data_IF_862597370710
#
_entry.id   IF_862597370710
#
_cell.length_a   1.000
_cell.length_b   1.000
_cell.length_c   1.000
_cell.angle_alpha   90.00
_cell.angle_beta   90.00
_cell.angle_gamma   90.00
#
_symmetry.space_group_name_H-M   'P 1'
#
loop_
_entity.id
_entity.type
_entity.pdbx_description
1 polymer ?
#
# COMPACT_ATOMS: atom_id res chain seq x y z
N UNK A 1 -31.03 17.86 7.01
CA UNK A 1 -29.66 18.33 6.94
C UNK A 1 -28.42 17.61 7.76
N UNK A 2 -27.67 17.37 6.63
CA UNK A 2 -26.36 16.65 7.09
C UNK A 2 -25.41 17.86 7.70
N UNK A 3 -24.90 17.93 8.83
CA UNK A 3 -23.63 18.69 9.16
C UNK A 3 -23.01 17.55 9.79
N UNK A 4 -21.50 17.53 9.33
CA UNK A 4 -20.50 17.36 9.73
C UNK A 4 -19.98 17.80 11.22
N UNK A 5 -19.20 17.68 12.27
CA UNK A 5 -18.46 17.62 13.21
C UNK A 5 -16.71 16.22 13.33
N UNK A 6 -15.75 16.21 12.67
CA UNK A 6 -14.70 15.92 12.60
C UNK A 6 -14.26 16.67 13.91
N UNK A 7 -13.94 15.90 15.13
CA UNK A 7 -12.96 16.41 16.24
C UNK A 7 -11.77 15.48 16.48
N UNK A 8 -10.82 16.50 16.93
CA UNK A 8 -9.72 16.85 16.54
C UNK A 8 -8.53 15.98 17.43
N UNK A 9 -7.07 15.68 16.97
CA UNK A 9 -6.08 15.11 17.39
C UNK A 9 -6.29 14.97 19.24
N UNK A 10 -5.69 13.47 19.65
CA UNK A 10 -5.00 13.35 20.65
C UNK A 10 -3.97 12.56 20.57
N UNK A 11 -2.88 12.83 20.88
CA UNK A 11 -1.46 12.33 20.62
C UNK A 11 -0.68 11.70 22.31
N UNK A 12 -0.87 10.41 22.27
CA UNK A 12 -0.07 10.06 23.64
C UNK A 12 1.09 9.30 23.26
N UNK A 13 2.18 9.84 23.60
CA UNK A 13 3.53 9.12 23.30
C UNK A 13 3.73 8.85 24.69
N UNK A 14 3.91 7.45 25.23
CA UNK A 14 4.61 7.16 26.24
C UNK A 14 5.74 6.48 25.98
N UNK A 15 7.16 6.64 26.12
CA UNK A 15 8.25 6.28 26.13
C UNK A 15 8.11 5.14 27.55
N UNK A 16 8.43 4.01 27.05
CA UNK A 16 9.44 3.00 28.49
C UNK A 16 10.30 2.30 27.79
N UNK A 17 11.53 2.88 27.89
CA UNK A 17 12.71 1.87 28.27
C UNK A 17 12.74 0.90 28.54
N UNK A 18 13.19 -0.46 28.27
CA UNK A 18 13.77 -1.34 29.44
C UNK A 18 14.30 -2.36 28.59
N UNK A 19 14.94 -2.75 28.63
CA UNK A 19 16.30 -3.73 27.82
C UNK A 19 15.78 -5.40 28.59
N UNK A 20 15.01 -6.70 27.90
CA UNK A 20 16.31 -8.07 27.76
C UNK A 20 15.88 -8.72 28.82
N UNK A 21 15.66 -10.10 28.48
CA UNK A 21 16.56 -10.72 27.61
C UNK A 21 15.77 -11.92 26.46
N UNK A 22 15.64 -12.24 25.44
CA UNK A 22 15.84 -13.31 24.91
C UNK A 22 14.80 -14.41 24.75
N UNK A 23 13.52 -14.63 24.74
CA UNK A 23 12.53 -15.59 24.39
C UNK A 23 11.89 -15.88 23.10
N UNK A 24 12.35 -16.65 21.99
CA UNK A 24 11.31 -16.25 20.86
C UNK A 24 10.16 -17.04 20.82
N UNK A 25 9.27 -16.47 22.11
CA UNK A 25 7.77 -16.69 22.05
C UNK A 25 7.07 -16.48 20.76
N UNK A 26 6.93 -17.58 20.53
CA UNK A 26 6.23 -18.40 19.33
C UNK A 26 6.27 -17.48 17.98
N UNK A 27 6.45 -18.05 17.29
CA UNK A 27 6.16 -17.64 15.61
C UNK A 27 4.57 -17.94 15.53
N UNK A 28 3.93 -17.03 15.57
CA UNK A 28 2.83 -17.03 15.27
C UNK A 28 2.69 -18.39 13.85
N UNK A 29 2.47 -19.71 14.23
CA UNK A 29 2.25 -20.83 13.39
C UNK A 29 1.74 -20.08 12.01
N UNK A 30 2.11 -20.26 10.96
CA UNK A 30 2.23 -19.51 9.96
C UNK A 30 0.96 -20.68 9.11
N UNK A 31 -0.32 -20.15 9.83
CA UNK A 31 -1.54 -20.78 8.97
C UNK A 31 -1.00 -20.27 7.70
N UNK A 32 -0.56 -20.76 6.67
CA UNK A 32 -0.05 -20.72 5.09
C UNK A 32 -1.59 -20.95 4.09
N UNK A 33 -2.41 -20.16 5.26
CA UNK A 33 -3.89 -19.29 4.31
C UNK A 33 -2.70 -18.91 3.26
N UNK A 34 -2.67 -19.38 2.03
CA UNK A 34 -2.29 -18.76 0.45
C UNK A 34 -3.26 -17.67 0.76
N UNK A 35 -3.29 -16.62 1.01
CA UNK A 35 -3.68 -15.02 0.76
C UNK A 35 -3.84 -14.77 -0.66
N UNK A 36 -4.94 -14.97 -1.27
CA UNK A 36 -5.56 -14.95 -2.55
C UNK A 36 -4.87 -13.67 -3.11
N UNK A 37 -4.03 -13.12 -4.65
CA UNK A 37 -4.02 -12.32 -4.80
C UNK A 37 -4.44 -11.14 -4.95
N UNK A 38 -5.94 -11.30 -5.07
CA UNK A 38 -7.00 -10.75 -4.55
C UNK A 38 -7.34 -9.76 -3.74
N UNK A 39 -7.18 -10.98 -2.66
CA UNK A 39 -6.98 -10.81 -1.25
C UNK A 39 -6.19 -9.91 -0.32
N UNK A 40 -4.67 -10.12 -1.07
CA UNK A 40 -3.48 -9.00 -0.75
C UNK A 40 -3.91 -7.90 -1.46
N UNK A 41 -3.92 -7.76 -2.85
CA UNK A 41 -4.15 -6.15 -3.02
C UNK A 41 -6.01 -5.72 -2.41
N UNK A 42 -6.58 -6.12 -1.85
CA UNK A 42 -8.08 -5.60 -1.37
C UNK A 42 -7.26 -5.23 0.43
N UNK A 43 -6.44 -6.04 0.50
CA UNK A 43 -6.07 -5.70 2.15
C UNK A 43 -4.99 -4.10 1.85
N UNK A 44 -4.66 -3.95 0.78
CA UNK A 44 -3.32 -2.88 0.48
C UNK A 44 -3.96 -1.73 0.09
N UNK A 45 -5.12 -1.99 -0.91
CA UNK A 45 -5.53 -1.26 -1.39
C UNK A 45 -7.33 -0.43 -0.94
N UNK A 46 -7.48 -1.21 -0.31
CA UNK A 46 -8.78 -1.19 1.09
C UNK A 46 -9.95 -1.05 0.41
N UNK A 47 -10.43 0.68 0.28
CA UNK A 47 -11.62 1.17 -0.15
C UNK A 47 -11.64 1.94 -1.26
N UNK A 48 -10.43 1.70 -1.78
CA UNK A 48 -10.35 2.62 -2.67
C UNK A 48 -10.55 4.05 -2.61
N UNK A 49 -10.05 4.76 -1.71
CA UNK A 49 -10.07 6.14 -1.27
C UNK A 49 -9.37 7.09 -2.22
N UNK A 50 -9.30 8.31 -2.28
CA UNK A 50 -8.53 9.31 -2.70
C UNK A 50 -6.84 8.85 -2.21
N UNK A 51 -7.36 9.08 -0.62
CA UNK A 51 -5.38 8.66 -0.16
C UNK A 51 -5.12 7.26 -0.72
N UNK A 52 -5.86 6.45 -0.92
CA UNK A 52 -5.57 5.23 -1.45
C UNK A 52 -4.99 5.52 -2.69
N UNK A 53 -5.26 5.90 -3.53
CA UNK A 53 -4.60 6.08 -4.97
C UNK A 53 -3.69 6.88 -4.72
N UNK A 54 -3.82 8.03 -4.12
CA UNK A 54 -2.63 8.68 -4.16
C UNK A 54 -1.31 8.22 -3.39
N UNK A 55 -1.67 7.13 -2.59
CA UNK A 55 -0.60 6.33 -2.33
C UNK A 55 0.16 5.32 -3.38
N UNK A 56 -1.07 5.04 -3.62
CA UNK A 56 -0.51 3.80 -5.23
C UNK A 56 0.57 4.35 -6.03
N UNK A 57 0.19 5.82 -6.15
CA UNK A 57 1.11 6.99 -7.15
C UNK A 57 2.10 6.52 -6.87
N UNK A 58 2.58 7.30 -5.41
CA UNK A 58 3.81 7.41 -4.58
C UNK A 58 4.33 5.76 -4.69
N UNK A 59 3.69 5.31 -4.94
CA UNK A 59 4.56 3.34 -4.77
C UNK A 59 4.52 3.21 -5.95
N UNK A 60 4.51 3.68 -7.27
CA UNK A 60 5.09 3.95 -8.50
C UNK A 60 5.43 5.17 -8.99
N UNK A 61 6.06 5.48 -7.92
CA UNK A 61 7.07 6.90 -8.44
C UNK A 61 6.75 8.06 -9.46
N UNK A 62 4.83 7.89 -9.34
CA UNK A 62 4.15 9.05 -9.58
C UNK A 62 3.66 10.25 -8.80
N UNK A 63 3.34 11.18 -9.31
CA UNK A 63 2.72 12.53 -8.34
C UNK A 63 1.92 11.93 -7.00
N UNK A 64 1.63 12.39 -5.88
CA UNK A 64 1.23 11.60 -4.79
C UNK A 64 0.00 12.68 -4.36
N UNK A 65 0.43 14.34 -4.78
CA UNK A 65 -0.90 15.37 -4.59
C UNK A 65 -1.65 15.29 -5.65
N UNK A 66 -2.32 14.17 -6.40
CA UNK A 66 -3.18 14.56 -7.30
C UNK A 66 -4.47 15.09 -6.43
N UNK A 67 -5.23 15.93 -6.84
CA UNK A 67 -6.25 16.32 -6.02
C UNK A 67 -7.25 15.67 -6.81
N UNK A 68 -7.44 14.71 -6.87
CA UNK A 68 -9.37 13.89 -7.56
C UNK A 68 -8.57 12.03 -7.96
N UNK A 69 -9.53 11.06 -7.36
CA UNK A 69 -9.27 10.04 -7.98
C UNK A 69 -9.27 9.53 -9.66
N UNK A 70 -10.12 10.40 -10.45
CA UNK A 70 -9.53 10.29 -11.58
C UNK A 70 -8.41 11.08 -12.64
N UNK A 71 -8.03 12.03 -11.65
CA UNK A 71 -6.36 12.14 -12.03
C UNK A 71 -5.20 11.22 -11.32
N UNK A 72 -5.62 10.26 -10.64
CA UNK A 72 -4.92 9.54 -10.12
C UNK A 72 -4.95 8.30 -10.97
N UNK A 73 -5.92 7.70 -11.67
CA UNK A 73 -6.42 6.97 -12.68
C UNK A 73 -5.68 6.96 -13.96
N UNK A 74 -5.72 8.45 -14.54
CA UNK A 74 -5.27 8.89 -15.50
C UNK A 74 -3.53 8.76 -15.33
N UNK A 75 -3.01 8.91 -14.46
CA UNK A 75 -1.74 9.10 -14.29
C UNK A 75 -1.25 7.62 -14.18
N UNK A 76 -1.72 6.66 -13.85
CA UNK A 76 -1.66 5.10 -13.78
C UNK A 76 -1.96 4.47 -14.75
N UNK A 77 -2.79 4.75 -16.18
CA UNK A 77 -3.26 4.82 -17.39
C UNK A 77 -1.93 4.12 -17.97
N UNK A 78 -0.95 5.54 -17.80
CA UNK A 78 0.47 4.78 -18.72
C UNK A 78 1.19 3.86 -17.79
N UNK A 79 1.38 3.55 -16.65
CA UNK A 79 2.09 2.66 -16.13
C UNK A 79 1.97 0.83 -16.46
N UNK A 80 2.45 0.61 -17.00
CA UNK A 80 2.40 -1.08 -16.89
C UNK A 80 3.13 -2.12 -15.88
N UNK A 81 2.70 -2.20 -14.32
CA UNK A 81 3.36 -3.01 -13.67
C UNK A 81 2.29 -4.11 -13.20
N UNK A 82 3.10 -5.11 -12.94
CA UNK A 82 2.97 -6.88 -12.33
C UNK A 82 2.48 -6.73 -11.24
N UNK A 83 1.06 -6.50 -10.55
CA UNK A 83 0.44 -6.64 -9.45
C UNK A 83 0.87 -7.40 -8.18
N UNK A 84 1.35 -8.79 -8.45
CA UNK A 84 2.14 -9.88 -7.69
C UNK A 84 3.44 -9.00 -7.23
N UNK A 85 4.38 -8.90 -8.24
CA UNK A 85 5.87 -8.21 -8.31
C UNK A 85 5.39 -6.67 -7.20
N UNK A 86 4.21 -5.92 -7.48
CA UNK A 86 4.32 -4.84 -6.19
C UNK A 86 3.95 -5.18 -4.91
N UNK A 87 3.08 -6.30 -4.84
CA UNK A 87 2.63 -6.50 -3.33
C UNK A 87 4.22 -7.22 -2.81
N UNK A 88 4.55 -8.10 -3.51
CA UNK A 88 5.55 -8.46 -2.77
C UNK A 88 6.65 -7.52 -2.55
N UNK A 89 7.03 -6.48 -3.76
CA UNK A 89 8.26 -5.22 -3.36
C UNK A 89 7.96 -4.49 -1.76
N UNK A 90 8.89 -4.72 -0.88
CA UNK A 90 8.85 -4.03 0.37
C UNK A 90 9.51 -3.06 0.20
N UNK A 91 10.23 -2.35 -1.27
CA UNK A 91 11.24 -1.50 -0.82
C UNK A 91 10.46 -0.45 -2.37
N UNK A 92 9.62 0.26 -1.93
CA UNK A 92 8.78 0.77 -2.83
C UNK A 92 9.53 2.38 -2.62
N UNK A 93 8.97 3.16 -4.03
CA UNK A 93 9.06 2.69 -5.40
C UNK A 93 10.18 1.85 -6.00
N UNK A 94 11.45 2.55 -5.46
CA UNK A 94 12.62 1.67 -6.32
C UNK A 94 12.78 0.19 -6.89
N UNK A 95 11.83 -0.66 -5.91
CA UNK A 95 12.22 -1.98 -6.27
C UNK A 95 10.90 -2.62 -6.73
N UNK A 96 9.84 -1.38 -7.40
CA UNK A 96 8.67 -1.92 -8.09
C UNK A 96 9.50 -1.61 -9.98
N UNK A 97 9.07 -2.59 -10.76
CA UNK A 97 9.62 -2.63 -12.32
C UNK A 97 8.34 -2.20 -12.69
N UNK A 98 8.41 -1.32 -13.62
CA UNK A 98 7.42 -0.37 -14.32
C UNK A 98 7.79 -1.19 -16.03
N UNK A 99 6.77 -1.46 -16.23
CA UNK A 99 7.07 -2.24 -17.77
C UNK A 99 6.66 -1.17 -19.09
N UNK A 100 7.32 -0.68 -19.91
CA UNK A 100 7.26 0.11 -21.36
C UNK A 100 5.77 -0.18 -21.78
N UNK A 101 5.56 -1.47 -21.53
CA UNK A 101 4.22 -2.37 -22.25
C UNK A 101 3.84 -3.58 -21.69
N UNK A 102 2.47 -3.85 -21.92
CA UNK A 102 2.21 -4.86 -21.39
C UNK A 102 2.57 -6.50 -22.02
N UNK A 103 3.03 -6.07 -22.92
CA UNK A 103 3.87 -7.29 -23.69
C UNK A 103 4.81 -7.87 -22.97
N UNK A 104 5.55 -7.04 -22.02
CA UNK A 104 6.64 -7.24 -21.58
C UNK A 104 6.38 -7.65 -20.22
N UNK A 105 5.43 -8.21 -19.97
CA UNK A 105 5.01 -8.89 -18.75
C UNK A 105 4.56 -10.24 -18.80
N UNK A 106 4.76 -11.03 -20.05
CA UNK A 106 4.29 -12.30 -20.62
C UNK A 106 5.74 -12.75 -20.69
N UNK A 107 6.58 -12.03 -20.93
CA UNK A 107 8.77 -12.86 -20.89
C UNK A 107 9.07 -13.77 -19.95
#
# INVERSE_FOLDING_TARGET
MNHSVYEDSNSNVSIRLGLKPLTPAGSPKSTNKQVSLMEQWNNYFQKGTLRDFQRLCVDLALPGDLPSKAKCRDALKSINVNIKQFLECENKPDGVNIFKNRHALIS
#
